data_IF_686610448524
#
_entry.id   IF_686610448524
#
_cell.length_a   1.000
_cell.length_b   1.000
_cell.length_c   1.000
_cell.angle_alpha   90.00
_cell.angle_beta   90.00
_cell.angle_gamma   90.00
#
_symmetry.space_group_name_H-M   'P 1'
#
loop_
_entity.id
_entity.type
_entity.pdbx_description
1 polymer ?
#
# COMPACT_ATOMS: atom_id res chain seq x y z
N UNK A 1 -16.28 17.16 -0.01
CA UNK A 1 -15.45 17.32 1.20
C UNK A 1 -14.77 18.48 1.48
N UNK A 2 -14.16 18.87 2.42
CA UNK A 2 -13.11 19.26 2.83
C UNK A 2 -11.60 19.29 2.57
N UNK A 3 -10.75 20.64 2.32
CA UNK A 3 -9.69 20.42 1.59
C UNK A 3 -8.93 20.41 3.12
N UNK A 4 -7.88 19.20 3.08
CA UNK A 4 -7.06 18.71 4.52
C UNK A 4 -7.83 18.55 5.32
N UNK A 5 -8.70 17.68 5.13
CA UNK A 5 -9.28 17.19 6.11
C UNK A 5 -9.05 15.30 6.24
N UNK A 6 -8.87 14.74 7.75
CA UNK A 6 -8.99 13.45 7.78
C UNK A 6 -9.88 12.97 8.22
N UNK A 7 -10.76 11.70 7.57
CA UNK A 7 -12.00 11.49 7.62
C UNK A 7 -11.87 10.24 7.92
N UNK A 8 -12.25 9.65 9.55
CA UNK A 8 -11.86 8.67 9.84
C UNK A 8 -13.61 7.49 10.10
N UNK A 9 -13.55 7.32 8.91
CA UNK A 9 -14.84 6.37 8.32
C UNK A 9 -14.29 5.29 7.23
N UNK A 10 -15.67 4.26 6.87
CA UNK A 10 -15.22 3.19 6.00
C UNK A 10 -14.76 3.96 4.59
N UNK A 11 -14.04 4.01 3.74
CA UNK A 11 -13.21 4.76 2.59
C UNK A 11 -14.36 4.04 1.60
N UNK A 12 -15.00 3.10 1.24
CA UNK A 12 -15.96 2.91 0.13
C UNK A 12 -17.28 4.21 0.47
N UNK A 13 -17.47 4.21 2.21
CA UNK A 13 -18.99 5.50 2.02
C UNK A 13 -18.14 6.56 1.53
N UNK A 14 -17.09 6.40 1.90
CA UNK A 14 -16.53 8.11 1.96
C UNK A 14 -16.38 8.53 0.17
N UNK A 15 -15.77 7.20 -0.54
CA UNK A 15 -15.41 7.86 -2.02
C UNK A 15 -16.84 8.19 -2.60
N UNK A 16 -17.88 7.43 -1.99
CA UNK A 16 -19.40 7.66 -2.47
C UNK A 16 -19.71 9.22 -2.64
N UNK A 17 -18.97 10.41 -1.82
CA UNK A 17 -18.88 11.53 -1.48
C UNK A 17 -18.10 12.35 -2.19
N UNK A 18 -17.46 11.89 -3.26
CA UNK A 18 -16.56 11.93 -4.27
C UNK A 18 -16.86 12.15 -5.42
N UNK A 19 -17.10 13.50 -5.96
CA UNK A 19 -17.45 13.67 -7.51
C UNK A 19 -16.65 12.66 -8.19
N UNK A 20 -17.05 12.17 -10.01
CA UNK A 20 -16.36 11.68 -10.83
C UNK A 20 -15.34 12.69 -11.11
N UNK A 21 -14.11 12.28 -11.55
CA UNK A 21 -13.35 13.04 -12.01
C UNK A 21 -12.39 13.88 -11.31
N UNK A 22 -12.78 14.25 -9.76
CA UNK A 22 -12.10 15.76 -9.24
C UNK A 22 -10.96 15.23 -8.14
N UNK A 23 -10.13 14.14 -8.22
CA UNK A 23 -8.80 13.86 -7.60
C UNK A 23 -7.58 13.34 -8.37
N UNK A 24 -6.88 14.30 -8.40
CA UNK A 24 -5.63 15.00 -8.95
C UNK A 24 -4.33 13.79 -8.94
N UNK A 25 -4.77 13.04 -7.46
CA UNK A 25 -3.63 11.72 -7.07
C UNK A 25 -4.16 11.05 -5.97
N UNK A 26 -4.00 9.77 -6.50
CA UNK A 26 -4.18 9.01 -5.42
C UNK A 26 -3.15 8.11 -4.27
N UNK A 27 -2.31 8.30 -3.43
CA UNK A 27 -1.56 7.36 -2.70
C UNK A 27 -2.30 6.46 -1.48
N UNK A 28 -1.88 4.96 -1.72
CA UNK A 28 -2.40 4.53 -0.20
C UNK A 28 -1.70 3.26 -0.09
N UNK A 29 -1.32 2.59 1.38
CA UNK A 29 -1.12 1.78 1.63
C UNK A 29 -2.56 0.75 2.65
N UNK A 30 -3.39 -0.09 1.27
CA UNK A 30 -4.07 -0.92 1.71
C UNK A 30 -3.72 -2.00 2.82
N UNK A 31 -4.82 -2.20 3.66
CA UNK A 31 -4.58 -3.72 4.50
C UNK A 31 -4.91 -4.57 3.54
N UNK A 32 -4.09 -5.28 3.27
CA UNK A 32 -3.61 -7.00 2.84
C UNK A 32 -4.47 -8.15 3.25
N UNK A 33 -4.86 -9.02 2.66
CA UNK A 33 -5.83 -10.20 3.21
C UNK A 33 -4.56 -10.84 3.57
N UNK A 34 -3.43 -11.18 3.09
CA UNK A 34 -2.44 -11.86 3.28
C UNK A 34 -1.18 -10.73 3.97
N UNK A 35 -0.92 -10.81 5.07
CA UNK A 35 0.26 -10.22 5.44
C UNK A 35 1.38 -11.13 5.75
N UNK A 36 1.41 -12.58 6.19
CA UNK A 36 2.48 -13.59 6.44
C UNK A 36 2.09 -14.39 6.16
N UNK A 37 3.08 -15.52 6.01
CA UNK A 37 2.83 -16.95 5.67
C UNK A 37 3.62 -17.71 6.19
N UNK A 38 3.67 -17.11 8.16
CA UNK A 38 4.00 -18.14 8.84
C UNK A 38 2.99 -19.25 9.68
N UNK A 39 3.98 -20.40 9.59
CA UNK A 39 3.27 -21.58 10.25
C UNK A 39 3.18 -20.70 11.84
N UNK A 40 2.05 -20.95 12.25
CA UNK A 40 1.70 -20.57 13.99
C UNK A 40 2.78 -21.30 14.76
N UNK A 41 3.28 -22.42 14.45
CA UNK A 41 4.28 -23.09 15.52
C UNK A 41 5.69 -23.35 14.86
N UNK A 42 5.62 -22.04 14.10
CA UNK A 42 7.01 -22.03 14.11
C UNK A 42 8.03 -21.19 15.15
N UNK A 43 8.66 -22.26 15.58
CA UNK A 43 9.98 -21.50 16.95
C UNK A 43 10.48 -20.04 16.42
N UNK A 44 10.67 -19.39 15.17
CA UNK A 44 11.29 -18.37 14.78
C UNK A 44 10.34 -17.12 14.52
N UNK A 45 9.42 -17.08 15.07
CA UNK A 45 7.82 -16.33 14.46
C UNK A 45 8.54 -14.83 15.76
N UNK A 46 9.46 -14.75 16.21
CA UNK A 46 9.45 -13.84 17.20
C UNK A 46 9.92 -12.81 17.37
N UNK A 47 10.04 -11.93 16.86
CA UNK A 47 10.58 -10.47 16.28
C UNK A 47 10.41 -9.95 15.00
N UNK A 48 9.08 -9.19 15.37
CA UNK A 48 8.39 -8.35 15.07
C UNK A 48 7.25 -7.74 15.53
N UNK A 49 6.79 -6.27 14.80
CA UNK A 49 6.00 -5.20 15.84
C UNK A 49 4.70 -5.96 15.40
N UNK A 50 4.55 -7.41 15.13
CA UNK A 50 4.00 -8.36 14.99
C UNK A 50 3.88 -9.53 16.48
N UNK A 51 4.01 -9.24 17.85
CA UNK A 51 3.82 -10.09 18.87
C UNK A 51 2.74 -11.08 18.82
N UNK A 52 3.21 -12.26 18.33
CA UNK A 52 1.86 -13.31 17.88
C UNK A 52 1.59 -13.63 19.33
N UNK A 53 2.11 -13.98 20.74
CA UNK A 53 1.61 -13.99 21.74
C UNK A 53 0.43 -13.16 22.00
N UNK A 54 0.03 -11.94 21.44
CA UNK A 54 -1.04 -11.13 21.81
C UNK A 54 -2.68 -11.88 21.41
N UNK A 55 -2.51 -12.97 20.67
CA UNK A 55 -3.84 -14.06 20.31
C UNK A 55 -4.64 -13.19 19.18
N UNK A 56 -4.16 -12.27 18.74
CA UNK A 56 -4.86 -11.40 17.72
C UNK A 56 -4.46 -11.43 16.35
N UNK A 57 -4.24 -12.57 16.24
CA UNK A 57 -3.58 -13.21 14.64
C UNK A 57 -4.11 -14.44 14.30
N UNK A 58 -5.26 -14.44 13.69
CA UNK A 58 -5.74 -15.53 13.23
C UNK A 58 -5.48 -15.65 11.68
N UNK A 59 -4.78 -16.75 11.56
CA UNK A 59 -4.55 -16.89 10.05
C UNK A 59 -3.76 -15.94 8.97
N UNK A 60 -2.96 -15.15 9.83
CA UNK A 60 -2.12 -14.08 9.26
C UNK A 60 -3.04 -12.66 8.94
N UNK A 61 -4.13 -13.15 9.20
CA UNK A 61 -5.28 -11.80 9.68
C UNK A 61 -4.51 -10.52 10.61
N UNK A 62 -4.06 -9.30 10.36
CA UNK A 62 -3.76 -8.58 11.32
C UNK A 62 -4.77 -7.55 11.85
N UNK A 63 -5.75 -7.10 10.78
CA UNK A 63 -6.61 -6.18 10.92
C UNK A 63 -8.38 -6.93 10.77
N UNK A 64 -9.17 -6.41 11.42
CA UNK A 64 -10.46 -7.10 11.85
C UNK A 64 -11.16 -6.90 10.24
N UNK A 65 -10.24 -5.82 9.75
CA UNK A 65 -11.40 -5.32 7.81
C UNK A 65 -10.26 -5.92 6.80
N UNK A 66 -9.58 -6.84 6.74
CA UNK A 66 -8.65 -7.35 5.78
C UNK A 66 -9.16 -8.20 4.66
N UNK A 67 -10.33 -8.23 4.36
CA UNK A 67 -11.60 -8.98 3.91
C UNK A 67 -12.33 -8.32 2.54
N UNK A 68 -11.86 -6.85 2.55
CA UNK A 68 -12.13 -5.94 1.60
C UNK A 68 -11.39 -6.44 0.01
N UNK A 69 -12.14 -7.15 -1.29
CA UNK A 69 -11.27 -7.48 -2.35
C UNK A 69 -10.70 -6.19 -2.83
N UNK A 70 -9.86 -6.46 -3.45
CA UNK A 70 -9.80 -5.04 -4.48
C UNK A 70 -10.28 -4.54 -5.43
N UNK A 71 -11.40 -5.55 -6.27
CA UNK A 71 -11.90 -5.86 -7.00
C UNK A 71 -13.56 -4.49 -6.35
N UNK A 72 -13.40 -4.76 -5.44
CA UNK A 72 -14.38 -3.46 -4.66
C UNK A 72 -14.10 -2.08 -4.97
N UNK A 73 -12.74 -1.53 -4.16
CA UNK A 73 -12.38 -0.14 -4.26
C UNK A 73 -11.49 0.26 -5.26
N UNK A 74 -11.30 -0.50 -6.35
CA UNK A 74 -9.87 -0.43 -7.19
C UNK A 74 -11.07 0.75 -8.22
N UNK A 75 -12.30 0.33 -8.61
CA UNK A 75 -13.27 0.81 -9.58
C UNK A 75 -13.55 2.17 -8.67
N UNK A 76 -13.64 2.55 -7.71
CA UNK A 76 -14.26 3.53 -7.34
C UNK A 76 -12.96 4.78 -6.92
N UNK A 77 -11.38 4.29 -7.27
CA UNK A 77 -10.15 5.19 -7.21
C UNK A 77 -10.02 5.10 -8.70
N UNK A 78 -10.36 4.53 -9.71
CA UNK A 78 -10.67 5.20 -11.24
C UNK A 78 -11.73 5.96 -11.72
N UNK A 79 -12.58 6.22 -10.93
CA UNK A 79 -13.78 6.61 -10.77
C UNK A 79 -13.56 8.28 -10.67
N UNK A 80 -13.09 8.57 -9.31
CA UNK A 80 -13.08 9.79 -8.52
C UNK A 80 -11.38 10.13 -9.14
N UNK A 81 -10.77 9.67 -9.80
CA UNK A 81 -9.37 9.94 -10.23
C UNK A 81 -9.35 10.64 -11.52
N UNK A 82 -9.15 12.00 -12.13
CA UNK A 82 -9.20 12.81 -13.26
C UNK A 82 -8.37 11.88 -14.52
N UNK A 83 -8.60 12.31 -15.62
CA UNK A 83 -7.89 11.57 -16.59
C UNK A 83 -6.34 12.49 -16.57
N UNK A 84 -5.52 11.47 -17.49
CA UNK A 84 -4.16 12.05 -16.93
C UNK A 84 -3.66 11.93 -15.88
N UNK A 85 -3.68 11.12 -14.62
CA UNK A 85 -3.83 11.11 -13.44
C UNK A 85 -2.93 9.94 -13.03
N UNK A 86 -2.13 10.11 -11.82
CA UNK A 86 -1.45 8.63 -11.34
C UNK A 86 -2.29 8.36 -9.89
N UNK A 87 -1.79 6.85 -9.59
CA UNK A 87 -2.75 6.20 -8.62
C UNK A 87 -1.08 5.34 -8.12
N UNK A 88 -0.60 5.55 -6.84
CA UNK A 88 0.29 4.70 -6.55
C UNK A 88 -0.02 3.68 -5.21
N UNK A 89 0.18 2.83 -5.19
CA UNK A 89 -0.52 1.57 -4.30
C UNK A 89 0.46 0.96 -3.88
N UNK A 90 0.87 0.97 -2.25
CA UNK A 90 1.68 -0.23 -2.02
C UNK A 90 0.99 -1.74 -2.23
N UNK A 91 1.58 -2.41 -2.00
CA UNK A 91 1.89 -3.96 -1.72
C UNK A 91 2.31 -4.89 -1.25
N UNK A 92 2.53 -6.13 -0.81
CA UNK A 92 2.79 -7.54 -0.78
C UNK A 92 3.08 -7.84 -2.20
N UNK A 93 4.16 -9.13 -2.13
CA UNK A 93 4.38 -10.09 -3.22
C UNK A 93 3.58 -10.84 -3.37
N UNK A 94 2.44 -11.19 -2.20
CA UNK A 94 1.34 -12.37 -2.27
C UNK A 94 0.20 -11.57 -2.71
N UNK A 95 -0.29 -10.38 -2.30
CA UNK A 95 -1.37 -9.59 -2.50
C UNK A 95 -0.99 -9.19 -4.39
N UNK A 96 -0.04 -8.81 -5.03
CA UNK A 96 0.98 -8.18 -5.99
C UNK A 96 -0.50 -8.93 -6.87
N UNK A 97 -0.37 -9.63 -7.27
CA UNK A 97 -1.00 -10.53 -8.71
C UNK A 97 -2.70 -10.09 -8.73
N UNK A 98 -3.32 -10.28 -7.97
CA UNK A 98 -4.87 -10.10 -7.29
C UNK A 98 -4.90 -8.16 -7.23
N UNK A 99 -3.94 -7.44 -6.93
CA UNK A 99 -4.43 -6.10 -7.21
C UNK A 99 -3.82 -5.75 -8.59
N UNK A 100 -3.28 -6.28 -9.28
CA UNK A 100 -2.76 -6.16 -10.55
C UNK A 100 -3.61 -6.28 -11.26
N UNK A 101 -4.70 -7.33 -11.18
CA UNK A 101 -5.91 -7.96 -11.89
C UNK A 101 -6.83 -6.60 -11.80
N UNK A 102 -7.17 -6.31 -10.40
CA UNK A 102 -8.53 -5.92 -9.72
C UNK A 102 -8.05 -4.15 -10.85
N UNK A 103 -6.79 -3.46 -10.97
CA UNK A 103 -6.83 -2.19 -11.72
C UNK A 103 -6.27 -2.24 -13.13
N UNK A 104 -6.14 -3.43 -13.60
CA UNK A 104 -5.85 -3.84 -15.07
C UNK A 104 -7.64 -3.93 -15.46
N UNK A 105 -8.73 -4.51 -14.91
CA UNK A 105 -10.03 -4.76 -14.80
C UNK A 105 -11.02 -3.21 -15.05
N UNK A 106 -10.02 -2.29 -14.11
CA UNK A 106 -10.67 -1.12 -13.39
C UNK A 106 -10.24 0.00 -14.63
N UNK A 107 -9.78 -0.57 -15.96
CA UNK A 107 -9.27 0.24 -16.46
C UNK A 107 -8.06 1.06 -16.44
N UNK A 108 -6.92 0.82 -15.38
CA UNK A 108 -5.89 1.35 -14.90
C UNK A 108 -5.04 0.70 -15.93
N UNK A 109 -3.28 1.77 -16.11
CA UNK A 109 -2.82 1.05 -17.22
C UNK A 109 -1.10 1.29 -15.93
N UNK A 110 -0.51 0.50 -16.02
CA UNK A 110 0.60 -0.12 -15.24
C UNK A 110 2.02 0.49 -16.02
N UNK A 111 2.49 1.71 -15.25
CA UNK A 111 3.06 2.51 -15.72
C UNK A 111 4.87 1.75 -14.80
N UNK A 112 4.77 1.82 -13.72
CA UNK A 112 6.01 1.69 -12.66
C UNK A 112 5.72 0.32 -11.37
N UNK A 113 6.77 -0.70 -11.53
CA UNK A 113 6.98 -0.79 -10.17
C UNK A 113 8.11 -0.11 -9.38
N UNK A 114 8.07 0.86 -8.11
CA UNK A 114 9.05 1.21 -7.41
C UNK A 114 9.46 0.01 -6.58
N UNK A 115 10.61 -0.10 -6.28
CA UNK A 115 10.88 -0.86 -4.97
C UNK A 115 11.54 -0.11 -4.12
N UNK A 116 10.95 0.06 -2.58
CA UNK A 116 11.38 0.20 -1.53
C UNK A 116 12.57 -0.80 -0.74
N UNK A 117 13.61 -0.67 -1.01
CA UNK A 117 14.26 -1.52 -0.48
C UNK A 117 14.87 -0.78 1.26
N UNK A 118 14.40 -2.06 1.60
CA UNK A 118 14.75 -1.85 3.25
C UNK A 118 15.76 -2.30 4.05
N UNK A 119 16.59 -1.55 4.78
CA UNK A 119 17.73 -1.58 5.63
C UNK A 119 18.04 -2.79 6.64
N UNK A 120 16.59 -3.32 6.59
CA UNK A 120 16.57 -5.18 7.79
C UNK A 120 15.93 -6.02 6.41
N UNK A 121 16.29 -7.19 6.80
CA UNK A 121 15.64 -8.29 5.91
C UNK A 121 14.85 -9.07 6.81
N UNK A 122 13.64 -9.40 6.79
CA UNK A 122 12.43 -10.20 7.20
C UNK A 122 13.06 -11.96 7.08
N UNK A 123 13.14 -12.67 7.20
CA UNK A 123 13.12 -13.98 7.41
C UNK A 123 12.16 -15.06 7.09
N UNK A 124 12.71 -15.75 5.58
CA UNK A 124 11.64 -16.77 4.80
C UNK A 124 12.18 -17.69 4.72
N UNK A 125 11.16 -18.92 4.24
CA UNK A 125 11.63 -20.25 4.04
C UNK A 125 12.47 -20.26 2.56
N UNK A 126 12.59 -18.98 1.95
CA UNK A 126 13.30 -18.67 0.40
C UNK A 126 14.15 -18.10 0.50
N UNK A 127 13.95 -16.81 -0.44
CA UNK A 127 14.72 -15.63 0.08
C UNK A 127 14.40 -15.02 1.18
N UNK A 128 15.12 -13.89 1.61
CA UNK A 128 15.13 -13.15 3.02
C UNK A 128 14.22 -12.13 2.09
N UNK A 129 13.01 -11.35 2.73
CA UNK A 129 12.75 -9.86 2.35
C UNK A 129 12.74 -9.06 2.60
N UNK A 130 13.60 -8.31 2.15
CA UNK A 130 14.22 -6.90 2.25
C UNK A 130 13.68 -5.43 1.36
N UNK A 131 12.35 -5.81 1.24
CA UNK A 131 11.75 -5.22 -0.30
C UNK A 131 10.36 -5.04 0.04
N UNK A 132 9.42 -3.86 -0.11
CA UNK A 132 7.92 -2.95 -0.26
C UNK A 132 8.08 -2.99 -1.61
N UNK A 133 6.57 -2.99 -2.46
CA UNK A 133 6.22 -2.58 -3.45
C UNK A 133 5.62 -1.61 -3.76
N UNK A 134 5.48 -0.69 -4.47
CA UNK A 134 4.64 0.62 -4.76
C UNK A 134 4.16 0.28 -6.59
N UNK A 135 3.07 -0.07 -6.75
CA UNK A 135 2.63 0.13 -8.33
C UNK A 135 2.50 1.30 -8.38
N UNK A 136 3.12 1.48 -9.81
CA UNK A 136 2.43 3.31 -10.06
C UNK A 136 1.61 3.17 -11.20
N UNK A 137 0.04 3.76 -11.17
CA UNK A 137 -0.64 3.37 -12.65
C UNK A 137 -0.92 4.69 -13.07
N UNK A 138 -1.96 4.62 -13.90
CA UNK A 138 -2.29 6.15 -14.97
C UNK A 138 -3.79 6.05 -14.91
N UNK A 139 -4.44 6.90 -14.99
CA UNK A 139 -5.80 7.21 -15.91
C UNK A 139 -5.44 7.52 -17.10
N UNK A 140 -5.87 7.35 -17.78
CA UNK A 140 -5.80 7.43 -19.50
C UNK A 140 -4.78 7.83 -20.12
N UNK A 141 -4.54 9.32 -20.27
CA UNK A 141 -3.39 9.68 -20.94
C UNK A 141 -2.54 9.97 -20.13
N UNK A 142 -0.96 10.34 -21.11
CA UNK A 142 0.33 10.20 -19.88
C UNK A 142 0.21 12.09 -19.71
N UNK A 143 0.86 11.97 -18.64
CA UNK A 143 1.39 12.78 -17.92
C UNK A 143 2.47 12.53 -16.70
N UNK A 144 3.89 13.52 -17.29
CA UNK A 144 4.75 12.93 -16.72
C UNK A 144 5.26 13.44 -15.04
N UNK A 145 5.95 12.45 -14.44
CA UNK A 145 5.81 13.31 -13.12
C UNK A 145 7.33 14.70 -13.08
N UNK A 146 6.63 15.13 -12.19
CA UNK A 146 7.90 16.65 -11.45
C UNK A 146 8.87 16.21 -12.02
N UNK A 147 9.55 15.11 -11.19
CA UNK A 147 11.39 14.94 -10.89
C UNK A 147 11.21 13.54 -11.98
N UNK A 148 11.72 13.66 -12.98
CA UNK A 148 12.72 12.41 -13.83
C UNK A 148 12.86 11.74 -13.67
N UNK A 149 13.77 12.52 -13.07
CA UNK A 149 15.65 12.17 -12.62
C UNK A 149 15.48 10.75 -11.40
N UNK A 150 14.11 10.94 -10.85
CA UNK A 150 14.08 10.18 -9.40
C UNK A 150 14.07 8.68 -9.69
N UNK A 151 14.81 7.91 -9.40
CA UNK A 151 15.19 6.53 -9.49
C UNK A 151 13.92 5.34 -9.44
N UNK A 152 13.47 4.29 -9.85
CA UNK A 152 12.18 3.60 -9.34
C UNK A 152 12.46 2.33 -8.51
N UNK A 153 14.26 2.16 -7.59
CA UNK A 153 14.61 1.65 -6.91
C UNK A 153 15.05 3.12 -5.57
N UNK A 154 14.34 2.69 -4.51
CA UNK A 154 13.88 3.62 -3.06
C UNK A 154 14.66 2.83 -2.36
N UNK A 155 15.89 3.63 -1.79
CA UNK A 155 16.67 3.51 -0.41
C UNK A 155 16.38 4.03 0.43
N UNK A 156 15.30 3.49 0.92
CA UNK A 156 14.68 4.80 2.10
C UNK A 156 15.14 3.91 3.46
N UNK A 157 16.33 4.15 4.84
CA UNK A 157 15.94 3.47 5.77
C UNK A 157 14.50 3.63 6.52
N UNK A 158 14.57 2.47 7.73
CA UNK A 158 13.27 2.12 8.37
C UNK A 158 13.45 3.28 10.04
N UNK A 159 12.27 4.15 9.72
CA UNK A 159 12.38 5.04 10.72
C UNK A 159 12.81 4.51 12.60
N UNK A 160 12.43 3.28 12.54
CA UNK A 160 13.45 2.82 13.40
C UNK A 160 14.29 2.72 14.19
N UNK A 161 15.62 3.03 13.07
CA UNK A 161 17.04 3.38 13.22
C UNK A 161 17.41 4.59 12.82
N UNK A 162 16.47 5.52 13.01
CA UNK A 162 16.85 7.07 12.84
C UNK A 162 16.19 7.32 14.22
N UNK A 163 17.12 7.93 15.26
CA UNK A 163 16.72 8.50 16.16
C UNK A 163 15.83 9.70 15.60
N UNK A 164 14.84 10.15 15.61
CA UNK A 164 13.60 10.76 15.47
C UNK A 164 13.99 11.97 15.57
N UNK A 165 14.53 13.03 15.08
CA UNK A 165 14.49 14.30 16.01
C UNK A 165 13.31 15.51 16.16
N UNK A 166 11.50 14.73 16.54
CA UNK A 166 10.95 15.03 16.60
C UNK A 166 11.23 15.87 17.99
N UNK A 167 11.53 16.74 17.82
CA UNK A 167 11.35 18.09 19.11
C UNK A 167 9.92 17.82 19.20
N UNK A 168 9.44 18.07 20.55
CA UNK A 168 8.12 18.62 21.15
C UNK A 168 8.53 19.81 21.61
N UNK A 169 7.65 20.90 20.79
CA UNK A 169 7.46 21.78 21.14
C UNK A 169 6.43 21.84 22.09
N UNK A 170 6.89 22.88 23.34
CA UNK A 170 5.88 22.66 24.32
C UNK A 170 4.68 23.70 23.95
#
# INVERSE_FOLDING_TARGET
MGLNTIYNEDCLEGMKRIPDESIDLVVTDPPYKIIGGGDSKSRYATSGMLNRSSGNVINGKLFNHNDTSFSTWVPEIYRVLKEATHFYVMVNDKNMHELMNACVDSGFQLVNILIWKKNNATPNKFYMKNCEFILLYRKGGQRWINDMGTKHLLEIDNVRNKKTPYRKTN
#
